data_IF_363594872878
#
_entry.id   IF_363594872878
#
_cell.length_a   1.000
_cell.length_b   1.000
_cell.length_c   1.000
_cell.angle_alpha   90.00
_cell.angle_beta   90.00
_cell.angle_gamma   90.00
#
_symmetry.space_group_name_H-M   'P 1'
#
loop_
_entity.id
_entity.type
_entity.pdbx_description
1 polymer ?
#
# COMPACT_ATOMS: atom_id res chain seq x y z
N UNK A 1 11.12 -5.03 -17.06
CA UNK A 1 12.14 -5.56 -17.48
C UNK A 1 13.13 -4.29 -17.03
N UNK A 2 12.90 -3.09 -17.56
CA UNK A 2 13.99 -1.85 -17.58
C UNK A 2 14.08 -1.56 -16.37
N UNK A 3 12.85 -1.15 -15.97
CA UNK A 3 12.16 -0.95 -14.48
C UNK A 3 13.11 -1.59 -13.32
N UNK A 4 12.90 -2.98 -13.60
CA UNK A 4 13.85 -3.63 -12.30
C UNK A 4 15.28 -3.31 -12.45
N UNK A 5 15.97 -3.43 -13.75
CA UNK A 5 17.38 -2.97 -13.96
C UNK A 5 17.35 -1.54 -13.35
N UNK A 6 16.58 -0.65 -13.34
CA UNK A 6 17.17 0.85 -12.92
C UNK A 6 16.60 1.11 -11.42
N UNK A 7 16.30 -0.30 -10.75
CA UNK A 7 15.76 -0.41 -9.49
C UNK A 7 16.45 -1.58 -8.63
N UNK A 8 17.25 -1.50 -8.44
CA UNK A 8 17.66 -2.54 -8.03
C UNK A 8 17.50 -2.90 -6.32
N UNK A 9 17.29 -3.88 -5.95
CA UNK A 9 16.81 -4.57 -4.74
C UNK A 9 17.34 -4.85 -4.02
N UNK A 10 17.65 -4.72 -2.44
CA UNK A 10 18.61 -5.44 -1.45
C UNK A 10 18.33 -6.89 -1.42
N UNK A 11 19.42 -7.77 -1.49
CA UNK A 11 19.19 -9.49 -1.32
C UNK A 11 18.33 -9.61 -0.48
N UNK A 12 17.77 -9.01 0.78
CA UNK A 12 17.24 -9.53 2.06
C UNK A 12 15.70 -9.59 1.79
N UNK A 13 15.45 -7.95 1.02
CA UNK A 13 14.10 -7.63 0.70
C UNK A 13 13.45 -8.45 -0.70
N UNK A 14 14.35 -9.80 -0.99
CA UNK A 14 14.24 -10.57 -2.29
C UNK A 14 12.91 -11.42 -2.21
N UNK A 15 12.96 -12.11 -1.29
CA UNK A 15 12.02 -12.66 -0.46
C UNK A 15 10.79 -12.29 -0.37
N UNK A 16 10.53 -11.19 -0.20
CA UNK A 16 9.24 -10.57 0.07
C UNK A 16 8.59 -10.32 -1.79
N UNK A 17 9.55 -10.34 -2.36
CA UNK A 17 8.47 -10.15 -3.68
C UNK A 17 7.47 -11.17 -4.16
N UNK A 18 6.05 -11.10 -4.06
CA UNK A 18 5.22 -12.19 -4.48
C UNK A 18 5.77 -13.21 -5.64
N UNK A 19 5.45 -14.20 -5.30
CA UNK A 19 4.77 -15.25 -6.39
C UNK A 19 4.00 -15.99 -6.66
N UNK A 20 3.14 -15.15 -7.63
CA UNK A 20 1.56 -15.14 -7.88
C UNK A 20 1.32 -16.93 -8.22
N UNK A 21 0.69 -17.37 -7.46
CA UNK A 21 -0.30 -18.73 -7.55
C UNK A 21 -0.98 -18.18 -8.72
N UNK A 22 -1.42 -17.43 -9.19
CA UNK A 22 -2.85 -17.12 -10.00
C UNK A 22 -2.46 -16.12 -10.88
N UNK A 23 -2.69 -16.19 -12.69
CA UNK A 23 -2.46 -15.16 -13.30
C UNK A 23 -3.47 -14.29 -13.53
N UNK A 24 -3.05 -12.74 -13.91
CA UNK A 24 -4.26 -12.00 -14.09
C UNK A 24 -4.33 -11.70 -15.28
N UNK A 25 -5.71 -12.16 -15.90
CA UNK A 25 -5.72 -11.53 -17.50
C UNK A 25 -6.55 -10.70 -17.99
N UNK A 26 -7.25 -9.72 -16.80
CA UNK A 26 -7.76 -8.36 -17.57
C UNK A 26 -6.88 -7.34 -18.58
N UNK A 27 -6.26 -7.53 -19.61
CA UNK A 27 -5.41 -6.75 -20.34
C UNK A 27 -5.51 -5.15 -20.54
N UNK A 28 -6.86 -5.32 -20.85
CA UNK A 28 -7.06 -3.24 -20.60
C UNK A 28 -6.71 -2.74 -18.77
N UNK A 29 -7.12 -3.51 -17.67
CA UNK A 29 -7.14 -3.06 -16.28
C UNK A 29 -5.81 -3.11 -16.37
N UNK A 30 -4.73 -4.22 -16.47
CA UNK A 30 -3.47 -4.53 -16.57
C UNK A 30 -2.70 -3.22 -17.12
N UNK A 31 -2.94 -3.03 -17.95
CA UNK A 31 -2.14 -1.86 -19.02
C UNK A 31 -2.31 -0.03 -18.35
N UNK A 32 -3.31 -0.39 -17.69
CA UNK A 32 -4.39 1.01 -17.21
C UNK A 32 -3.01 0.88 -15.97
N UNK A 33 -3.29 -0.06 -14.98
CA UNK A 33 -2.36 -0.28 -13.72
C UNK A 33 -0.85 -0.17 -13.87
N UNK A 34 -0.33 -0.43 -15.00
CA UNK A 34 1.32 -0.81 -15.28
C UNK A 34 1.52 0.50 -15.46
N UNK A 35 0.79 1.47 -16.46
CA UNK A 35 0.75 2.19 -16.95
C UNK A 35 0.76 4.06 -15.38
N UNK A 36 -0.28 3.91 -15.01
CA UNK A 36 -0.39 4.58 -13.83
C UNK A 36 0.77 4.37 -12.63
N UNK A 37 1.06 3.38 -11.98
CA UNK A 37 2.34 2.83 -11.41
C UNK A 37 3.55 3.57 -11.97
N UNK A 38 3.88 3.00 -13.28
CA UNK A 38 5.03 4.02 -13.90
C UNK A 38 5.27 5.19 -13.97
N UNK A 39 3.84 6.38 -13.69
CA UNK A 39 4.11 7.18 -13.67
C UNK A 39 4.02 8.00 -11.97
N UNK A 40 4.21 7.14 -11.28
CA UNK A 40 4.49 7.44 -9.98
C UNK A 40 3.17 7.53 -9.08
N UNK A 41 2.06 7.06 -9.71
CA UNK A 41 0.80 7.04 -8.94
C UNK A 41 0.76 5.46 -8.00
N UNK A 42 -0.51 5.85 -7.27
CA UNK A 42 -1.01 4.62 -6.27
C UNK A 42 -2.67 4.39 -6.72
N UNK A 43 -3.18 3.33 -6.67
CA UNK A 43 -4.34 2.51 -7.35
C UNK A 43 -5.12 2.66 -6.13
N UNK A 44 -6.29 3.00 -6.53
CA UNK A 44 -7.73 1.50 -5.57
C UNK A 44 -8.65 1.34 -7.12
N UNK A 45 -8.44 -0.01 -6.47
CA UNK A 45 -8.95 -1.14 -7.04
C UNK A 45 -10.40 -1.23 -6.88
N UNK A 46 -11.67 -0.68 -7.18
CA UNK A 46 -12.37 -0.90 -6.41
C UNK A 46 -13.42 -2.03 -7.55
N UNK A 47 -14.62 -2.64 -6.86
CA UNK A 47 -15.49 -3.54 -6.97
C UNK A 47 -16.17 -4.50 -6.52
N UNK A 48 -16.90 -5.16 -7.16
CA UNK A 48 -17.79 -6.35 -6.34
C UNK A 48 -16.59 -7.39 -5.83
N UNK A 49 -17.29 -8.50 -5.10
CA UNK A 49 -15.82 -9.35 -3.84
C UNK A 49 -15.67 -10.09 -5.41
N UNK A 50 -14.51 -11.30 -4.91
CA UNK A 50 -13.90 -12.15 -5.57
C UNK A 50 -13.73 -12.07 -7.21
N UNK A 51 -13.36 -10.66 -7.99
CA UNK A 51 -13.35 -9.85 -9.22
C UNK A 51 -11.56 -9.95 -9.06
N UNK A 52 -11.02 -10.70 -8.48
CA UNK A 52 -9.56 -10.86 -8.85
C UNK A 52 -8.40 -9.36 -8.57
N UNK A 53 -8.66 -8.82 -7.36
CA UNK A 53 -8.16 -7.30 -7.04
C UNK A 53 -7.13 -7.53 -6.26
N UNK A 54 -7.21 -8.17 -5.29
CA UNK A 54 -5.54 -9.09 -5.01
C UNK A 54 -4.76 -9.82 -5.34
N UNK A 55 -5.47 -10.35 -6.37
CA UNK A 55 -4.35 -11.44 -7.10
C UNK A 55 -4.06 -10.63 -8.49
N UNK A 56 -4.45 -9.15 -8.92
CA UNK A 56 -4.12 -8.48 -9.61
C UNK A 56 -2.72 -7.37 -9.10
N UNK A 57 -3.07 -6.93 -7.47
CA UNK A 57 -2.12 -6.13 -6.94
C UNK A 57 -0.46 -7.24 -6.90
N UNK A 58 -0.92 -8.57 -6.41
CA UNK A 58 0.20 -9.52 -6.47
C UNK A 58 0.87 -9.65 -7.68
N UNK A 59 0.36 -9.64 -8.69
CA UNK A 59 0.72 -9.83 -9.92
C UNK A 59 1.46 -8.17 -10.38
N UNK A 60 1.02 -7.18 -10.24
CA UNK A 60 1.64 -6.15 -10.45
C UNK A 60 3.26 -5.65 -9.52
N UNK A 61 3.01 -6.08 -8.43
CA UNK A 61 4.27 -6.22 -7.38
C UNK A 61 5.47 -7.07 -8.04
N UNK A 62 5.49 -8.27 -8.56
CA UNK A 62 5.72 -9.38 -8.68
C UNK A 62 6.13 -8.45 -10.22
N UNK A 63 5.44 -8.34 -11.06
CA UNK A 63 5.90 -7.78 -12.69
C UNK A 63 7.03 -6.97 -11.95
N UNK A 64 6.64 -5.71 -11.08
CA UNK A 64 7.94 -4.78 -10.77
C UNK A 64 8.79 -5.20 -10.01
N UNK A 65 8.97 -6.12 -9.49
CA UNK A 65 10.03 -7.04 -8.62
C UNK A 65 10.56 -6.09 -6.98
N UNK A 66 9.29 -5.53 -7.11
CA UNK A 66 9.11 -4.71 -5.58
C UNK A 66 8.49 -6.10 -4.63
N UNK A 67 9.14 -5.58 -3.25
CA UNK A 67 8.79 -6.57 -2.06
C UNK A 67 7.22 -5.85 -1.99
N UNK A 68 6.03 -6.72 -1.37
CA UNK A 68 4.95 -6.46 -0.74
C UNK A 68 4.68 -6.79 0.82
N UNK A 69 3.92 -5.73 0.90
CA UNK A 69 3.19 -6.04 2.29
C UNK A 69 2.10 -5.19 2.51
N UNK A 70 1.52 -6.84 2.80
CA UNK A 70 -0.03 -6.42 2.34
C UNK A 70 -0.69 -5.90 4.30
N UNK A 71 -1.62 -5.11 3.77
CA UNK A 71 -2.33 -5.22 5.14
C UNK A 71 -4.27 -4.87 4.75
N UNK A 72 -4.57 -5.84 5.78
CA UNK A 72 -5.79 -6.10 5.77
C UNK A 72 -6.30 -5.09 6.69
N UNK A 73 -7.48 -3.92 6.47
CA UNK A 73 -8.20 -3.12 7.12
C UNK A 73 -9.19 -3.64 7.61
N UNK A 74 -9.39 -3.39 9.00
CA UNK A 74 -10.60 -3.33 9.64
C UNK A 74 -11.36 -2.24 10.83
N UNK A 75 -12.18 -2.49 11.45
CA UNK A 75 -12.98 -1.47 11.95
C UNK A 75 -12.06 -0.79 12.74
N UNK A 76 -11.48 -2.17 13.67
CA UNK A 76 -10.66 -1.61 14.74
C UNK A 76 -8.96 -1.11 14.81
N UNK A 77 -8.93 -1.14 13.40
CA UNK A 77 -7.79 -0.81 13.04
C UNK A 77 -7.58 1.04 13.20
N UNK A 78 -6.20 1.21 14.01
CA UNK A 78 -5.67 2.20 14.17
C UNK A 78 -4.29 2.75 13.34
N UNK A 79 -4.06 3.75 13.84
CA UNK A 79 -2.96 4.69 13.67
C UNK A 79 -1.49 4.09 13.50
N UNK A 80 -1.01 3.49 14.65
CA UNK A 80 -0.01 2.86 15.23
C UNK A 80 -0.33 1.86 14.69
N UNK A 81 -1.04 0.69 14.54
CA UNK A 81 -0.60 -0.18 13.38
C UNK A 81 -0.16 -0.61 12.27
N UNK A 82 -0.28 0.70 11.25
CA UNK A 82 -0.10 1.60 9.94
C UNK A 82 1.27 1.83 10.27
N UNK A 83 1.34 3.01 10.93
CA UNK A 83 2.93 3.46 11.42
C UNK A 83 4.10 2.96 12.11
N UNK A 84 3.50 2.28 13.09
CA UNK A 84 4.53 1.96 14.41
C UNK A 84 3.82 2.63 15.59
N UNK A 85 4.35 2.71 16.19
CA UNK A 85 4.38 2.84 17.83
C UNK A 85 5.94 2.57 18.77
N UNK A 86 5.87 3.32 19.72
CA UNK A 86 6.98 3.10 20.72
C UNK A 86 7.18 2.09 21.63
N UNK A 87 8.03 0.64 21.82
CA UNK A 87 8.01 0.12 22.85
C UNK A 87 8.83 0.20 24.00
N UNK A 88 8.71 -0.80 25.19
CA UNK A 88 9.67 -0.64 25.78
C UNK A 88 10.39 -1.77 25.74
N UNK A 89 11.35 -2.39 25.15
CA UNK A 89 12.27 -3.73 25.60
C UNK A 89 13.66 -2.85 25.79
N UNK A 90 14.21 -4.37 26.41
CA UNK A 90 15.32 -4.00 27.21
C UNK A 90 16.13 -2.82 28.11
N UNK A 91 15.00 -2.21 28.91
CA UNK A 91 14.74 -0.99 29.62
C UNK A 91 15.25 -0.07 28.56
N UNK A 92 14.90 0.10 27.38
CA UNK A 92 14.88 1.57 26.38
C UNK A 92 13.71 1.36 25.62
N UNK A 93 13.00 3.02 25.79
CA UNK A 93 12.25 3.12 24.25
C UNK A 93 12.75 2.94 23.17
N UNK A 94 11.95 1.83 22.33
CA UNK A 94 12.82 1.27 20.83
C UNK A 94 11.21 1.78 19.93
N UNK A 95 11.14 2.54 19.04
CA UNK A 95 10.05 2.51 17.80
C UNK A 95 10.11 0.96 17.34
N UNK A 96 9.13 0.71 17.05
CA UNK A 96 7.94 -0.46 16.08
C UNK A 96 7.64 -0.03 14.96
N UNK A 97 8.60 -0.28 14.36
CA UNK A 97 7.96 -0.20 12.73
C UNK A 97 6.76 -0.56 11.96
N UNK A 98 5.64 -0.08 11.91
CA UNK A 98 4.41 -0.80 11.66
C UNK A 98 4.81 -0.69 9.68
N UNK A 99 3.80 -1.76 9.08
CA UNK A 99 3.99 -2.13 7.68
C UNK A 99 4.25 -1.12 6.89
N UNK A 100 3.38 0.05 7.03
CA UNK A 100 3.36 1.01 5.72
C UNK A 100 4.72 1.40 6.20
N UNK A 101 5.12 1.87 7.08
CA UNK A 101 6.68 2.72 7.38
C UNK A 101 7.94 1.81 6.21
N UNK A 102 6.92 0.18 7.16
CA UNK A 102 8.41 -0.39 6.19
C UNK A 102 8.43 -0.26 4.89
N UNK A 103 7.50 -0.51 4.52
CA UNK A 103 6.77 -0.50 3.00
C UNK A 103 7.54 1.02 2.12
N UNK A 104 7.52 2.42 3.03
CA UNK A 104 8.03 3.60 2.48
C UNK A 104 8.99 3.06 2.49
N UNK A 105 10.23 3.07 3.69
CA UNK A 105 11.68 3.02 3.79
C UNK A 105 12.18 1.99 2.84
N UNK A 106 11.19 0.89 2.30
CA UNK A 106 12.35 -0.24 1.18
C UNK A 106 11.72 -0.03 -0.01
N UNK A 107 11.02 1.35 -0.59
CA UNK A 107 10.40 1.10 -1.63
C UNK A 107 9.64 0.12 -2.44
N UNK A 108 8.86 -0.75 -1.24
CA UNK A 108 7.80 -1.37 -1.20
C UNK A 108 6.60 -1.52 -2.07
N UNK A 109 5.42 -2.23 -2.11
CA UNK A 109 4.20 -2.36 -3.01
C UNK A 109 3.33 -2.42 -1.43
N UNK A 110 2.76 -1.39 -1.16
CA UNK A 110 1.76 -1.57 -0.13
C UNK A 110 0.43 -1.78 -0.29
N UNK A 111 0.14 -3.65 -0.31
CA UNK A 111 -1.90 -3.63 -1.01
C UNK A 111 -2.53 -3.14 0.75
N UNK A 112 -3.22 -2.40 0.56
CA UNK A 112 -3.61 -1.65 1.40
C UNK A 112 -5.56 -2.31 1.03
N UNK A 113 -5.67 -3.46 1.89
CA UNK A 113 -6.61 -4.30 1.50
C UNK A 113 -8.41 -4.01 2.18
N UNK A 114 -9.11 -3.87 1.38
CA UNK A 114 -10.51 -3.57 2.08
C UNK A 114 -9.98 -2.04 3.11
N UNK A 115 -9.57 -1.27 2.13
CA UNK A 115 -9.64 -0.02 2.75
C UNK A 115 -11.24 0.98 3.38
N UNK A 116 -11.59 0.87 2.56
CA UNK A 116 -13.51 1.36 3.37
C UNK A 116 -13.92 0.66 4.38
N UNK A 117 -13.04 -0.31 5.11
CA UNK A 117 -13.58 -0.93 6.72
C UNK A 117 -12.90 -0.15 7.27
N UNK A 118 -11.79 0.48 7.38
CA UNK A 118 -11.37 1.45 8.49
C UNK A 118 -12.13 2.89 8.65
N UNK A 119 -12.03 3.12 9.65
CA UNK A 119 -12.79 4.46 10.04
C UNK A 119 -11.69 5.39 9.40
N UNK A 120 -12.53 6.71 9.45
CA UNK A 120 -11.49 7.96 8.76
C UNK A 120 -10.46 8.42 9.67
N UNK A 121 -10.52 8.38 10.68
CA UNK A 121 -9.77 8.71 11.64
C UNK A 121 -8.23 7.78 11.49
N UNK A 122 -8.49 6.39 11.45
CA UNK A 122 -6.84 5.38 11.29
C UNK A 122 -6.66 5.79 9.82
N UNK A 123 -7.71 6.37 8.82
CA UNK A 123 -6.97 6.59 6.95
C UNK A 123 -5.95 8.17 7.42
N UNK A 124 -6.62 8.72 8.50
CA UNK A 124 -5.81 10.27 7.60
C UNK A 124 -4.55 10.20 7.94
N UNK A 125 -3.99 9.14 8.83
CA UNK A 125 -2.47 9.30 8.22
C UNK A 125 -1.87 8.35 7.55
N UNK A 126 -2.54 8.29 6.20
CA UNK A 126 -2.18 7.77 4.79
C UNK A 126 -2.15 9.20 3.40
N UNK A 127 -2.75 10.50 4.85
CA UNK A 127 -3.22 11.44 3.55
C UNK A 127 -1.67 11.88 3.18
N UNK A 128 -0.59 11.95 3.97
CA UNK A 128 0.91 12.37 3.40
C UNK A 128 1.47 11.73 2.79
N UNK A 129 1.03 10.01 2.90
CA UNK A 129 1.90 9.25 2.56
C UNK A 129 1.34 8.85 0.96
N UNK A 130 0.47 9.42 0.68
CA UNK A 130 -0.45 8.83 -0.56
C UNK A 130 -0.71 10.09 -1.49
N UNK A 131 -0.11 11.60 -0.93
CA UNK A 131 -0.29 12.66 -1.73
C UNK A 131 1.34 13.46 -2.49
N UNK A 132 0.88 14.35 -2.52
CA UNK A 132 2.69 15.07 -3.38
C UNK A 132 3.92 15.27 -2.53
N UNK A 133 3.52 15.11 -1.02
CA UNK A 133 3.95 15.20 0.34
C UNK A 133 4.95 13.57 0.10
N UNK A 134 4.65 12.42 0.09
CA UNK A 134 4.97 11.44 -0.67
C UNK A 134 6.56 10.89 1.21
N UNK A 135 5.43 11.44 2.67
CA UNK A 135 6.68 11.40 3.31
C UNK A 135 5.53 10.26 5.20
N UNK A 136 6.18 9.99 5.68
CA UNK A 136 5.18 9.55 7.34
C UNK A 136 5.65 10.27 8.13
N UNK A 137 4.57 11.27 9.02
CA UNK A 137 4.52 11.79 10.01
C UNK A 137 4.79 11.01 11.42
N UNK A 138 5.80 10.62 11.73
CA UNK A 138 5.79 9.81 12.83
C UNK A 138 6.02 10.93 14.22
N UNK A 139 4.92 10.64 15.25
CA UNK A 139 4.63 11.26 16.08
C UNK A 139 5.93 11.30 17.24
N UNK A 140 6.65 12.48 17.51
CA UNK A 140 8.20 12.26 18.29
C UNK A 140 8.99 12.30 17.44
N UNK A 141 9.05 11.62 16.39
CA UNK A 141 10.23 12.10 15.63
C UNK A 141 10.24 12.43 14.54
N UNK A 142 11.38 13.04 13.06
CA UNK A 142 11.51 13.29 12.23
C UNK A 142 10.41 12.43 10.99
N UNK A 143 9.86 13.78 10.20
CA UNK A 143 9.17 13.48 9.24
C UNK A 143 10.02 12.24 8.16
N UNK A 144 9.56 11.32 7.73
CA UNK A 144 10.60 10.34 6.80
C UNK A 144 9.90 10.35 5.34
N UNK A 145 10.75 10.65 4.33
CA UNK A 145 10.57 10.61 3.04
C UNK A 145 10.25 8.96 2.67
N UNK A 146 9.38 9.15 1.54
CA UNK A 146 8.57 7.71 1.32
C UNK A 146 10.30 7.48 0.16
N UNK A 147 10.64 6.11 -0.24
CA UNK A 147 11.40 5.84 -0.88
C UNK A 147 10.28 5.70 -2.39
N UNK A 148 11.54 6.60 -3.35
CA UNK A 148 11.00 6.47 -5.23
C UNK A 148 9.96 5.43 -5.90
N UNK A 149 10.21 4.48 -5.50
CA UNK A 149 9.80 3.20 -5.89
C UNK A 149 8.73 2.76 -5.14
N UNK A 150 8.18 2.72 -4.05
CA UNK A 150 7.03 3.17 -3.23
C UNK A 150 5.90 3.08 -4.00
N UNK A 151 4.77 2.52 -3.86
CA UNK A 151 3.16 2.30 -4.38
C UNK A 151 2.65 1.87 -3.23
N UNK A 152 1.51 2.53 -3.41
CA UNK A 152 0.07 1.76 -2.96
C UNK A 152 -0.84 1.35 -3.40
N UNK A 153 -1.58 -0.05 -3.65
CA UNK A 153 -2.33 -0.08 -4.26
C UNK A 153 -3.69 -0.63 -3.61
N UNK A 154 -4.47 -0.19 -3.17
CA UNK A 154 -5.85 -0.35 -2.37
C UNK A 154 -7.02 -1.01 -2.99
N UNK A 155 -7.19 -1.43 -2.04
CA UNK A 155 -8.68 -2.92 -3.23
C UNK A 155 -9.91 -1.96 -2.02
N UNK A 156 -11.00 -2.02 -2.26
CA UNK A 156 -12.55 -1.48 -1.94
C UNK A 156 -13.62 -2.47 -2.55
N UNK A 157 -14.47 -3.00 -1.72
CA UNK A 157 -15.45 -4.00 -2.02
C UNK A 157 -16.70 -3.31 -1.75
N UNK A 158 -17.98 -2.86 -2.38
CA UNK A 158 -19.35 -1.99 -2.52
C UNK A 158 -19.73 -3.18 -2.37
N UNK A 159 -21.19 -2.53 -1.17
CA UNK A 159 -22.41 -3.37 -0.91
C UNK A 159 -22.29 -4.51 -0.03
N UNK A 160 -21.40 -4.19 0.73
CA UNK A 160 -21.30 -5.22 2.01
C UNK A 160 -21.43 -4.58 3.43
N UNK A 161 -22.14 -5.35 4.25
CA UNK A 161 -22.40 -4.82 6.23
C UNK A 161 -20.83 -4.60 6.47
N UNK A 162 -20.98 -3.03 6.87
CA UNK A 162 -19.90 -2.49 7.28
C UNK A 162 -18.77 -1.82 6.84
N UNK A 163 -19.28 -2.21 5.35
CA UNK A 163 -18.09 -0.92 4.04
C UNK A 163 -18.39 0.41 4.19
N UNK A 164 -17.91 1.51 4.63
CA UNK A 164 -18.16 2.77 4.20
C UNK A 164 -17.70 3.53 2.83
N UNK A 165 -18.12 4.49 2.38
CA UNK A 165 -17.83 5.10 1.60
C UNK A 165 -16.22 5.95 2.13
N UNK A 166 -15.51 5.84 1.17
CA UNK A 166 -14.01 6.54 1.26
C UNK A 166 -14.36 8.01 1.22
N UNK A 167 -13.55 8.71 1.57
CA UNK A 167 -13.50 10.34 1.65
C UNK A 167 -13.41 10.42 0.44
N UNK A 168 -13.83 11.84 -0.27
CA UNK A 168 -13.55 11.82 -1.48
C UNK A 168 -11.65 12.82 -1.61
N UNK A 169 -11.13 13.13 -0.53
CA UNK A 169 -10.26 13.87 -0.38
C UNK A 169 -8.97 12.70 -0.28
N UNK A 170 -9.38 11.12 0.28
CA UNK A 170 -8.35 10.18 0.30
C UNK A 170 -8.63 9.17 -1.19
N UNK A 171 -9.91 9.44 -1.74
CA UNK A 171 -10.22 8.80 -2.91
C UNK A 171 -9.39 9.60 -4.16
N UNK A 172 -9.29 11.02 -3.90
CA UNK A 172 -8.25 11.50 -4.91
C UNK A 172 -7.20 11.45 -5.35
N UNK A 173 -6.70 10.96 -4.04
CA UNK A 173 -5.08 10.33 -4.50
C UNK A 173 -4.60 9.30 -4.86
N UNK A 174 -5.67 8.79 -5.43
CA UNK A 174 -5.59 7.02 -6.22
C UNK A 174 -6.26 7.62 -7.54
N UNK A 175 -5.53 6.70 -8.67
CA UNK A 175 -5.84 6.63 -9.91
C UNK A 175 -7.12 5.52 -9.69
N UNK A 176 -8.41 5.38 -9.89
CA UNK A 176 -9.53 4.45 -9.79
C UNK A 176 -9.31 3.48 -11.20
N UNK A 177 -9.22 2.46 -10.67
CA UNK A 177 -9.32 1.50 -11.53
C UNK A 177 -10.95 0.50 -11.26
N UNK A 178 -11.85 0.59 -12.04
CA UNK A 178 -13.22 -0.72 -11.60
C UNK A 178 -13.40 -1.53 -12.79
#
# INVERSE_FOLDING_TARGET
>A
EEYRTAHPLAEALRPRIPSPAFVYYGREVWEQALAALLCGENLLLAGGKATGKNVLAENLAAAFGRPAWDISFHVNMDAASLIGMDTFADGQVVFRPGPVYRCAQCGGFGVLDEINMAKNEALAVLHAVLDFRRAIDVPGYDRIPLAEETRFIATMNYGYAGTRELNEALTSRFVVIQ
#
